data_IF_563304159334
#
_entry.id   IF_563304159334
#
_cell.length_a   1.000
_cell.length_b   1.000
_cell.length_c   1.000
_cell.angle_alpha   90.00
_cell.angle_beta   90.00
_cell.angle_gamma   90.00
#
_symmetry.space_group_name_H-M   'P 1'
#
loop_
_entity.id
_entity.type
_entity.pdbx_description
1 polymer ?
#
# COMPACT_ATOMS: atom_id res chain seq x y z
N UNK A 1 40.32 48.74 63.92
CA UNK A 1 39.88 48.33 62.38
C UNK A 1 38.49 47.97 62.26
N UNK A 2 38.00 48.01 62.06
CA UNK A 2 36.19 47.40 61.78
C UNK A 2 35.93 47.32 60.41
N UNK A 3 36.13 45.74 60.15
CA UNK A 3 36.06 45.88 58.74
C UNK A 3 35.02 46.30 57.97
N UNK A 4 34.27 47.20 56.87
CA UNK A 4 33.27 47.39 56.45
C UNK A 4 32.56 46.41 55.88
N UNK A 5 31.19 46.57 56.16
CA UNK A 5 30.47 45.46 55.60
C UNK A 5 30.12 45.59 53.81
N UNK A 6 29.90 45.21 52.74
CA UNK A 6 30.10 45.36 51.53
C UNK A 6 28.08 45.32 51.40
N UNK A 7 28.08 46.68 50.86
CA UNK A 7 26.50 47.07 51.14
C UNK A 7 25.72 46.29 49.99
N UNK A 8 26.84 45.08 49.00
CA UNK A 8 25.87 44.55 48.05
C UNK A 8 25.18 42.93 48.68
N UNK A 9 25.67 42.38 49.55
CA UNK A 9 25.76 41.54 50.09
C UNK A 9 24.35 40.92 50.61
N UNK A 10 23.48 41.23 49.72
CA UNK A 10 21.85 40.84 50.13
C UNK A 10 21.56 39.44 49.53
N UNK A 11 21.46 38.52 50.25
CA UNK A 11 21.12 37.08 50.41
C UNK A 11 19.37 37.17 49.13
N UNK A 12 19.98 36.19 47.86
CA UNK A 12 19.38 36.46 47.01
C UNK A 12 17.93 34.85 46.90
N UNK A 13 17.18 36.10 47.92
CA UNK A 13 15.65 35.01 47.86
C UNK A 13 15.57 33.73 46.45
N UNK A 14 16.07 32.72 46.75
CA UNK A 14 15.74 31.54 45.46
C UNK A 14 14.18 31.06 45.51
N UNK A 15 13.31 32.02 44.77
CA UNK A 15 11.76 31.57 44.61
C UNK A 15 11.35 30.10 44.06
N UNK A 16 11.23 29.32 44.65
CA UNK A 16 11.12 27.92 44.43
C UNK A 16 9.40 28.06 43.48
N UNK A 17 9.62 28.30 42.02
CA UNK A 17 9.16 28.27 41.32
C UNK A 17 7.94 26.41 41.57
N UNK A 18 6.87 27.04 42.12
CA UNK A 18 5.88 25.79 42.48
C UNK A 18 5.17 25.13 41.06
N UNK A 19 5.93 24.32 40.35
CA UNK A 19 5.44 23.70 38.86
C UNK A 19 4.40 22.66 38.87
N UNK A 20 3.77 22.48 40.32
CA UNK A 20 2.69 21.61 40.33
C UNK A 20 1.59 22.03 39.33
N UNK A 21 0.62 23.28 39.14
CA UNK A 21 0.01 23.53 37.90
C UNK A 21 0.18 23.17 36.86
N UNK A 22 1.41 23.28 36.68
CA UNK A 22 1.81 23.08 35.07
C UNK A 22 2.07 21.42 34.62
N UNK A 23 2.72 20.32 35.85
CA UNK A 23 2.23 19.19 35.76
C UNK A 23 0.78 18.72 35.77
N UNK A 24 0.43 19.47 36.61
CA UNK A 24 -1.18 18.93 36.55
C UNK A 24 -2.18 19.28 34.73
N UNK A 25 -1.64 20.67 34.64
CA UNK A 25 -2.20 20.85 33.09
C UNK A 25 -1.61 20.16 31.96
N UNK A 26 -0.18 19.89 32.14
CA UNK A 26 0.04 18.36 31.03
C UNK A 26 -0.39 16.76 31.41
N UNK A 27 -0.76 16.98 32.70
CA UNK A 27 -1.52 15.42 33.11
C UNK A 27 -2.69 15.48 32.34
N UNK A 28 -3.64 16.40 32.56
CA UNK A 28 -4.75 16.92 31.71
C UNK A 28 -4.68 16.68 30.21
N UNK A 29 -3.96 17.08 29.59
CA UNK A 29 -3.94 17.43 28.14
C UNK A 29 -3.48 15.84 27.68
N UNK A 30 -2.59 15.31 28.37
CA UNK A 30 -2.64 14.08 28.35
C UNK A 30 -3.45 12.85 28.37
N UNK A 31 -4.28 12.80 29.11
CA UNK A 31 -5.47 12.58 29.66
C UNK A 31 -6.73 12.55 28.95
N UNK A 32 -6.67 13.84 27.92
CA UNK A 32 -7.72 14.14 26.97
C UNK A 32 -7.11 13.55 25.59
N UNK A 33 -5.95 13.66 25.43
CA UNK A 33 -5.67 12.76 24.37
C UNK A 33 -6.01 11.41 24.06
N UNK A 34 -5.27 10.62 24.93
CA UNK A 34 -5.57 9.50 25.29
C UNK A 34 -6.83 8.94 25.40
N UNK A 35 -8.46 9.78 25.74
CA UNK A 35 -9.60 9.28 25.45
C UNK A 35 -9.94 9.63 24.45
N UNK A 36 -9.47 10.77 22.97
CA UNK A 36 -9.90 11.12 22.24
C UNK A 36 -9.16 9.73 21.24
N UNK A 37 -8.15 9.26 21.54
CA UNK A 37 -7.88 7.99 20.98
C UNK A 37 -8.21 6.73 20.87
N UNK A 38 -8.91 6.56 22.14
CA UNK A 38 -9.90 5.00 22.65
C UNK A 38 -11.41 5.62 21.96
N UNK A 39 -11.79 6.78 22.02
CA UNK A 39 -13.33 6.70 21.56
C UNK A 39 -12.67 7.07 20.02
N UNK A 40 -12.06 6.99 19.07
CA UNK A 40 -11.88 7.38 17.59
C UNK A 40 -11.94 5.43 17.94
N UNK A 41 -10.42 4.94 18.52
CA UNK A 41 -10.65 3.35 18.09
C UNK A 41 -11.97 2.25 18.26
N UNK A 42 -12.77 2.69 19.55
CA UNK A 42 -14.38 1.87 19.26
C UNK A 42 -15.39 2.84 18.77
N UNK A 43 -15.46 3.82 17.53
CA UNK A 43 -16.20 4.23 16.40
C UNK A 43 -16.17 3.51 15.48
N UNK A 44 -14.49 3.33 15.08
CA UNK A 44 -13.96 2.90 14.38
C UNK A 44 -14.54 1.40 14.34
N UNK A 45 -14.10 0.41 15.42
CA UNK A 45 -14.72 -0.95 15.67
C UNK A 45 -16.19 -0.72 15.69
N UNK A 46 -16.89 -0.24 15.91
CA UNK A 46 -18.23 -0.21 15.48
C UNK A 46 -18.40 0.11 13.92
N UNK A 47 -18.10 1.23 13.30
CA UNK A 47 -18.67 1.26 12.01
C UNK A 47 -17.77 -0.32 11.35
N UNK A 48 -16.60 -0.95 12.07
CA UNK A 48 -16.53 -1.90 10.84
C UNK A 48 -17.79 -2.91 11.32
N UNK A 49 -17.82 -3.25 12.34
CA UNK A 49 -18.96 -3.93 12.65
C UNK A 49 -20.58 -3.85 12.33
N UNK A 50 -20.65 -2.37 11.85
CA UNK A 50 -22.02 -2.21 11.22
C UNK A 50 -22.09 -2.69 9.78
N UNK A 51 -20.68 -2.35 9.53
CA UNK A 51 -20.85 -2.63 7.96
C UNK A 51 -20.60 -3.96 7.44
N UNK A 52 -19.96 -5.09 8.27
CA UNK A 52 -19.84 -6.59 8.15
C UNK A 52 -21.61 -7.54 8.37
N UNK A 53 -22.47 -6.09 9.42
CA UNK A 53 -23.62 -6.98 9.52
C UNK A 53 -24.62 -7.36 7.81
N UNK A 54 -23.93 -6.87 7.10
CA UNK A 54 -25.00 -6.98 5.59
C UNK A 54 -24.68 -8.17 5.19
N UNK A 55 -24.05 -9.42 5.34
CA UNK A 55 -24.06 -10.74 5.02
C UNK A 55 -25.46 -11.41 4.25
N UNK A 56 -26.22 -11.67 3.11
CA UNK A 56 -27.01 -12.49 3.47
C UNK A 56 -26.89 -14.18 3.62
N UNK A 57 -27.90 -14.70 4.27
CA UNK A 57 -27.35 -16.03 4.43
C UNK A 57 -27.19 -16.91 3.43
N UNK A 58 -26.24 -17.53 3.62
CA UNK A 58 -26.14 -18.82 2.64
C UNK A 58 -26.86 -19.79 3.24
N UNK A 59 -27.32 -19.98 1.65
CA UNK A 59 -28.19 -20.94 1.53
C UNK A 59 -27.61 -22.59 1.68
N UNK A 60 -28.61 -23.48 2.22
CA UNK A 60 -27.94 -24.59 2.86
C UNK A 60 -27.91 -25.76 1.87
N UNK A 61 -27.03 -25.76 1.28
CA UNK A 61 -27.23 -26.86 -0.27
C UNK A 61 -27.62 -28.29 0.43
N UNK A 62 -29.29 -28.95 0.52
CA UNK A 62 -29.43 -30.27 0.85
C UNK A 62 -28.70 -31.00 -0.19
N UNK A 63 -27.89 -32.07 0.42
CA UNK A 63 -27.42 -33.34 -0.50
C UNK A 63 -28.53 -34.27 -1.11
N UNK A 64 -28.06 -33.91 -2.10
CA UNK A 64 -29.57 -35.34 -3.01
C UNK A 64 -28.45 -36.34 -3.21
N UNK A 65 -28.93 -37.68 -3.17
CA UNK A 65 -28.38 -38.98 -3.15
C UNK A 65 -27.63 -39.14 -4.41
N UNK A 66 -26.29 -39.94 -3.80
CA UNK A 66 -25.13 -40.62 -5.44
C UNK A 66 -26.29 -41.39 -6.91
N UNK A 67 -25.97 -40.71 -7.61
CA UNK A 67 -26.18 -41.97 -8.84
C UNK A 67 -24.77 -42.09 -9.54
N UNK A 68 -25.24 -43.23 -9.50
CA UNK A 68 -23.44 -43.96 -10.21
C UNK A 68 -24.03 -43.73 -11.48
N UNK A 69 -22.62 -43.01 -12.19
CA UNK A 69 -22.75 -42.42 -13.40
C UNK A 69 -21.41 -43.09 -14.24
N UNK A 70 -21.60 -44.24 -15.11
CA UNK A 70 -20.54 -44.53 -16.59
C UNK A 70 -19.67 -43.14 -16.71
N UNK A 71 -18.30 -43.59 -17.00
CA UNK A 71 -17.48 -42.84 -17.14
C UNK A 71 -18.24 -42.48 -19.13
N UNK A 72 -18.25 -41.17 -19.02
CA UNK A 72 -18.52 -41.03 -20.74
C UNK A 72 -16.94 -41.64 -21.53
N UNK A 73 -16.99 -41.74 -22.67
CA UNK A 73 -15.81 -41.92 -23.84
C UNK A 73 -15.03 -40.80 -23.24
N UNK A 74 -13.78 -41.56 -23.29
CA UNK A 74 -12.46 -40.14 -23.85
C UNK A 74 -12.60 -39.27 -24.62
N UNK A 75 -12.74 -37.94 -24.92
CA UNK A 75 -12.84 -37.06 -25.61
C UNK A 75 -11.29 -37.24 -25.91
N UNK A 76 -11.06 -36.83 -27.84
CA UNK A 76 -10.05 -37.02 -28.12
C UNK A 76 -8.82 -35.57 -27.48
N UNK A 77 -7.95 -35.74 -26.93
CA UNK A 77 -6.67 -34.78 -26.48
C UNK A 77 -6.66 -33.68 -27.06
N UNK A 78 -7.47 -32.67 -27.05
CA UNK A 78 -7.39 -31.65 -27.31
C UNK A 78 -5.71 -31.42 -27.35
N UNK A 79 -4.90 -31.04 -28.66
CA UNK A 79 -3.76 -30.70 -28.62
C UNK A 79 -3.91 -28.99 -27.78
N UNK A 80 -2.73 -28.77 -27.02
CA UNK A 80 -2.81 -28.08 -26.23
C UNK A 80 -2.71 -26.63 -27.57
N UNK A 81 -3.87 -26.14 -27.46
CA UNK A 81 -4.28 -24.36 -28.26
C UNK A 81 -2.73 -23.74 -27.77
N UNK A 82 -2.23 -23.81 -28.74
CA UNK A 82 -1.09 -22.37 -28.47
C UNK A 82 -1.58 -21.07 -27.71
N UNK A 83 -0.87 -21.08 -26.71
CA UNK A 83 -1.34 -19.71 -25.40
C UNK A 83 -0.85 -18.44 -26.31
N UNK A 84 -1.86 -17.90 -27.15
CA UNK A 84 -1.40 -16.54 -27.93
C UNK A 84 -1.89 -15.55 -26.72
N UNK A 85 -0.18 -15.15 -27.12
CA UNK A 85 -0.46 -13.60 -25.86
C UNK A 85 -1.20 -12.80 -26.92
N UNK A 86 -1.24 -11.53 -25.73
CA UNK A 86 -1.95 -10.31 -26.24
C UNK A 86 -0.89 -9.58 -27.20
N UNK A 87 -1.10 -9.17 -28.01
CA UNK A 87 -0.25 -8.24 -28.84
C UNK A 87 -0.16 -6.55 -28.70
N UNK A 88 -1.06 -6.34 -27.31
CA UNK A 88 -0.50 -5.07 -26.44
C UNK A 88 0.08 -5.74 -25.17
N UNK A 89 0.87 -6.32 -25.30
CA UNK A 89 1.96 -6.95 -24.36
C UNK A 89 3.16 -6.65 -24.57
N UNK A 90 4.24 -6.29 -24.12
CA UNK A 90 5.38 -6.21 -24.36
C UNK A 90 6.42 -8.15 -25.50
N UNK A 91 6.49 -7.98 -26.26
CA UNK A 91 6.66 -9.19 -26.76
C UNK A 91 8.09 -9.84 -26.39
N UNK A 92 8.88 -9.28 -25.66
CA UNK A 92 10.40 -10.10 -24.86
C UNK A 92 10.02 -10.08 -24.02
N UNK A 93 9.92 -11.62 -23.94
CA UNK A 93 9.36 -12.26 -22.43
C UNK A 93 10.47 -12.66 -21.25
N UNK A 94 12.08 -11.68 -21.85
CA UNK A 94 13.36 -12.29 -20.91
C UNK A 94 12.82 -10.69 -20.34
N UNK A 95 12.40 -9.84 -19.61
CA UNK A 95 12.62 -9.05 -18.85
C UNK A 95 11.33 -9.37 -17.69
N UNK A 96 9.82 -9.63 -17.87
CA UNK A 96 9.35 -10.05 -17.24
C UNK A 96 8.18 -11.30 -18.18
N UNK A 97 7.89 -12.74 -17.83
CA UNK A 97 7.36 -13.59 -18.35
C UNK A 97 6.27 -13.48 -18.93
N UNK A 98 5.70 -14.12 -20.00
CA UNK A 98 4.29 -13.57 -20.64
C UNK A 98 3.10 -14.29 -19.72
N UNK A 99 2.97 -15.01 -19.01
CA UNK A 99 2.05 -15.44 -17.78
C UNK A 99 1.99 -14.38 -16.86
N UNK A 100 2.37 -13.28 -16.21
CA UNK A 100 2.49 -12.51 -15.56
C UNK A 100 2.43 -10.70 -16.21
N UNK A 101 2.58 -10.90 -17.65
CA UNK A 101 2.31 -9.47 -18.33
C UNK A 101 0.70 -9.57 -18.47
N UNK A 102 0.45 -10.72 -19.19
CA UNK A 102 -1.09 -10.98 -18.93
C UNK A 102 -1.78 -10.67 -17.86
N UNK A 103 -1.38 -11.28 -17.05
CA UNK A 103 -2.11 -10.60 -15.43
C UNK A 103 -1.66 -9.39 -15.18
N UNK A 104 -0.79 -8.71 -15.34
CA UNK A 104 -0.33 -7.51 -15.14
C UNK A 104 -1.70 -6.67 -15.52
N UNK A 105 -1.90 -6.88 -17.50
CA UNK A 105 -2.60 -6.07 -18.40
C UNK A 105 -3.90 -6.39 -17.79
N UNK A 106 -4.30 -7.47 -17.68
CA UNK A 106 -5.88 -7.39 -16.92
C UNK A 106 -6.01 -6.99 -15.48
N UNK A 107 -5.13 -6.83 -14.69
CA UNK A 107 -5.39 -5.94 -13.66
C UNK A 107 -5.59 -4.24 -13.85
N UNK A 108 -4.32 -3.99 -14.43
CA UNK A 108 -4.57 -2.63 -15.37
C UNK A 108 -6.00 -2.06 -15.82
N UNK A 109 -6.22 -2.69 -16.66
CA UNK A 109 -7.68 -2.53 -17.12
C UNK A 109 -8.95 -2.61 -16.17
N UNK A 110 -9.13 -3.58 -15.51
CA UNK A 110 -10.02 -3.73 -14.05
C UNK A 110 -9.56 -2.85 -13.32
N UNK A 111 -8.23 -1.87 -12.99
CA UNK A 111 -8.22 -0.83 -12.12
C UNK A 111 -8.30 0.56 -12.77
N UNK A 112 -8.11 0.55 -13.89
CA UNK A 112 -8.10 1.86 -14.37
C UNK A 112 -6.81 2.30 -14.72
N UNK A 113 -5.65 1.50 -14.48
CA UNK A 113 -4.32 1.98 -13.95
C UNK A 113 -3.71 1.91 -15.55
N UNK A 114 -3.05 2.65 -15.98
CA UNK A 114 -2.13 2.58 -18.02
C UNK A 114 -1.19 1.96 -17.88
N UNK A 115 -0.99 0.76 -18.04
CA UNK A 115 -0.42 -0.95 -18.12
C UNK A 115 1.56 -0.02 -18.24
N UNK A 116 1.83 0.61 -19.16
CA UNK A 116 3.17 1.12 -18.95
C UNK A 116 3.50 1.80 -17.75
N UNK A 117 2.82 2.30 -16.78
CA UNK A 117 2.89 2.65 -15.43
C UNK A 117 2.96 1.77 -14.67
N UNK A 118 2.13 0.69 -15.07
CA UNK A 118 2.62 -0.83 -13.97
C UNK A 118 4.09 -1.39 -14.59
N UNK A 119 4.27 -1.67 -15.53
CA UNK A 119 5.95 -1.72 -16.03
C UNK A 119 6.50 -1.02 -15.38
N UNK A 120 6.28 0.58 -15.36
CA UNK A 120 7.49 1.16 -14.93
C UNK A 120 7.57 1.29 -13.10
N UNK A 121 6.47 0.98 -12.68
CA UNK A 121 6.86 0.87 -11.45
C UNK A 121 7.57 -0.45 -10.88
N UNK A 122 6.98 -1.78 -11.65
CA UNK A 122 7.84 -2.99 -11.35
C UNK A 122 9.21 -3.12 -11.75
N UNK A 123 9.48 -2.35 -13.19
CA UNK A 123 10.93 -2.14 -13.43
C UNK A 123 11.94 -1.38 -12.47
N UNK A 124 11.27 -0.33 -11.94
CA UNK A 124 11.84 0.46 -10.57
C UNK A 124 11.79 0.01 -9.27
N UNK A 125 10.84 -1.00 -9.23
CA UNK A 125 10.78 -1.37 -7.63
C UNK A 125 11.91 -3.12 -7.59
N UNK A 126 12.13 -3.72 -9.10
CA UNK A 126 12.88 -5.17 -8.68
C UNK A 126 13.62 -5.44 -10.37
N UNK A 127 13.34 -4.73 -11.04
CA UNK A 127 14.02 -4.66 -12.50
C UNK A 127 13.42 -6.31 -13.30
N UNK A 128 12.46 -6.26 -12.35
CA UNK A 128 10.81 -7.50 -12.74
C UNK A 128 11.25 -8.75 -12.30
N UNK A 129 12.24 -8.59 -11.35
CA UNK A 129 12.19 -9.93 -10.14
C UNK A 129 10.77 -10.42 -9.44
N UNK A 130 9.87 -10.91 -10.00
CA UNK A 130 8.63 -11.79 -9.20
C UNK A 130 8.75 -12.04 -7.92
N UNK A 131 10.24 -12.50 -7.74
CA UNK A 131 10.43 -12.95 -6.16
C UNK A 131 11.17 -12.44 -5.14
N UNK A 132 11.76 -11.31 -5.75
CA UNK A 132 12.14 -9.77 -5.01
C UNK A 132 11.92 -9.41 -3.79
N UNK A 133 12.63 -9.96 -2.33
CA UNK A 133 11.86 -9.41 -1.11
C UNK A 133 13.09 -8.54 -0.56
N UNK A 134 12.60 -7.12 -0.19
CA UNK A 134 13.57 -6.34 0.45
C UNK A 134 14.01 -6.60 1.58
N UNK A 135 15.11 -6.04 2.59
CA UNK A 135 15.82 -5.71 3.86
C UNK A 135 14.12 -4.57 4.90
N UNK A 136 13.33 -4.47 4.38
CA UNK A 136 12.30 -3.49 4.99
C UNK A 136 11.08 -4.30 4.92
N UNK A 137 11.04 -5.29 4.09
CA UNK A 137 9.93 -6.80 3.96
C UNK A 137 8.73 -5.98 2.92
N UNK A 138 9.09 -5.81 1.62
CA UNK A 138 8.41 -5.18 0.67
C UNK A 138 8.73 -6.67 0.11
N UNK A 139 7.61 -7.32 -0.79
CA UNK A 139 7.68 -8.45 -1.18
C UNK A 139 7.39 -8.16 -2.76
N UNK A 140 8.28 -9.31 -3.38
CA UNK A 140 7.32 -9.34 -4.73
C UNK A 140 7.72 -8.28 -6.23
N UNK A 141 7.15 -8.53 -7.29
CA UNK A 141 7.32 -7.78 -8.45
C UNK A 141 6.88 -6.15 -8.35
N UNK A 142 5.78 -6.33 -6.88
CA UNK A 142 5.65 -4.70 -7.01
C UNK A 142 5.91 -3.81 -5.93
N UNK A 143 6.78 -4.57 -5.00
CA UNK A 143 7.14 -4.23 -3.49
C UNK A 143 6.13 -4.30 -2.49
N UNK A 144 4.97 -4.71 -2.40
CA UNK A 144 4.39 -4.43 -1.09
C UNK A 144 4.67 -4.88 -0.05
N UNK A 145 4.68 -3.98 1.15
CA UNK A 145 5.10 -4.11 1.97
C UNK A 145 4.43 -4.66 3.17
N UNK A 146 4.73 -5.47 4.11
CA UNK A 146 4.37 -6.87 4.75
C UNK A 146 3.14 -6.11 5.84
N UNK A 147 3.07 -4.66 6.34
CA UNK A 147 2.00 -4.00 6.63
C UNK A 147 1.00 -4.18 6.36
N UNK A 148 0.84 -4.10 4.69
CA UNK A 148 -0.88 -4.21 3.85
C UNK A 148 -1.07 -5.54 3.71
N UNK A 149 -0.34 -6.42 4.22
CA UNK A 149 -0.83 -7.72 3.58
C UNK A 149 -1.89 -8.38 4.33
N UNK A 150 -2.45 -8.24 5.44
CA UNK A 150 -3.56 -8.49 6.07
C UNK A 150 -4.77 -8.38 5.91
N UNK A 151 -4.63 -6.42 5.59
CA UNK A 151 -5.61 -5.86 4.67
C UNK A 151 -5.76 -6.37 3.33
N UNK A 152 -4.56 -6.42 2.35
CA UNK A 152 -5.12 -6.89 1.20
C UNK A 152 -5.51 -8.40 1.20
N UNK A 153 -5.48 -9.37 2.03
CA UNK A 153 -6.22 -10.31 1.97
C UNK A 153 -7.50 -11.13 2.39
N UNK A 154 -7.40 -9.66 3.47
CA UNK A 154 -8.60 -9.38 3.81
C UNK A 154 -9.51 -8.85 2.76
N UNK A 155 -9.05 -8.57 1.31
CA UNK A 155 -9.72 -8.04 -0.12
C UNK A 155 -10.10 -9.19 -0.70
N UNK A 156 -9.36 -10.62 -0.45
CA UNK A 156 -9.11 -11.82 -1.42
C UNK A 156 -7.31 -11.15 -2.25
N UNK A 157 -7.03 -10.71 -2.26
CA UNK A 157 -5.32 -10.55 -2.98
C UNK A 157 -4.56 -11.45 -1.85
N UNK A 158 -3.48 -12.26 -2.41
CA UNK A 158 -2.71 -12.23 -1.60
C UNK A 158 -0.99 -12.11 -1.97
N UNK A 159 -0.45 -10.87 -1.50
CA UNK A 159 0.67 -10.33 -1.89
C UNK A 159 1.94 -11.36 -1.77
N UNK A 160 1.82 -12.67 -1.32
CA UNK A 160 2.85 -13.69 -1.64
C UNK A 160 2.46 -14.22 -2.56
N UNK A 161 1.68 -14.27 -3.34
CA UNK A 161 2.03 -14.93 -4.90
C UNK A 161 2.01 -13.78 -6.07
N UNK A 162 2.49 -14.33 -6.69
CA UNK A 162 3.21 -13.66 -7.91
C UNK A 162 1.88 -12.78 -8.89
N UNK A 163 0.40 -13.30 -8.69
CA UNK A 163 -0.97 -13.04 -9.22
C UNK A 163 -1.26 -11.95 -8.40
N UNK A 164 -1.12 -12.37 -6.80
CA UNK A 164 -1.61 -11.61 -5.76
C UNK A 164 -0.93 -10.24 -5.51
N UNK A 165 0.13 -10.56 -5.78
CA UNK A 165 1.56 -9.61 -5.68
C UNK A 165 1.09 -8.21 -6.72
N UNK A 166 0.69 -8.69 -8.03
CA UNK A 166 0.61 -7.65 -9.21
C UNK A 166 -0.63 -7.11 -8.73
N UNK A 167 -1.87 -7.65 -8.73
CA UNK A 167 -3.07 -7.33 -8.46
C UNK A 167 -2.97 -5.97 -7.04
N UNK A 168 -2.29 -6.44 -6.04
CA UNK A 168 -2.08 -5.61 -4.94
C UNK A 168 -1.23 -4.38 -5.54
N UNK A 169 -0.65 -4.73 -6.69
CA UNK A 169 0.10 -3.54 -6.39
C UNK A 169 -0.61 -2.41 -7.18
N UNK A 170 -1.40 -3.17 -8.41
CA UNK A 170 -2.17 -2.08 -9.52
C UNK A 170 -3.18 -1.49 -8.26
N UNK A 171 -3.87 -2.34 -7.65
CA UNK A 171 -5.03 -1.90 -6.79
C UNK A 171 -4.60 -0.34 -5.89
N UNK A 172 -3.38 -0.85 -5.74
CA UNK A 172 -2.37 0.23 -4.70
C UNK A 172 -2.19 1.58 -5.26
N UNK A 173 -1.94 1.24 -6.16
CA UNK A 173 -1.29 2.49 -7.27
C UNK A 173 -3.08 3.40 -8.23
N UNK A 174 -3.84 2.36 -8.65
CA UNK A 174 -5.17 2.91 -9.10
C UNK A 174 -5.98 3.62 -8.05
N UNK A 175 -6.35 3.34 -6.85
CA UNK A 175 -6.74 3.88 -5.38
C UNK A 175 -5.62 5.35 -5.54
N UNK A 176 -4.72 5.53 -5.34
CA UNK A 176 -3.81 6.79 -5.09
C UNK A 176 -3.57 7.82 -6.49
N UNK A 177 -4.46 7.01 -7.49
CA UNK A 177 -4.27 7.75 -8.88
C UNK A 177 -5.62 8.41 -8.98
N UNK A 178 -7.04 7.50 -8.64
CA UNK A 178 -8.08 8.39 -8.24
C UNK A 178 -8.32 9.37 -7.30
N UNK A 179 -7.66 9.01 -6.01
CA UNK A 179 -6.86 9.71 -5.14
C UNK A 179 -6.75 11.32 -5.10
N UNK A 180 -5.51 11.43 -6.03
CA UNK A 180 -4.99 12.47 -5.94
C UNK A 180 -4.90 13.20 -7.23
N UNK A 181 -5.34 12.49 -8.45
CA UNK A 181 -5.69 12.98 -9.68
C UNK A 181 -4.21 13.34 -10.33
N UNK A 182 -2.66 12.71 -9.61
CA UNK A 182 -1.51 13.37 -10.18
C UNK A 182 -0.94 12.14 -10.15
N UNK A 183 -0.14 12.03 -10.78
CA UNK A 183 0.51 10.46 -11.27
C UNK A 183 1.65 11.23 -10.46
N UNK A 184 2.60 11.49 -10.73
CA UNK A 184 3.86 11.94 -9.33
C UNK A 184 3.56 12.05 -8.19
N UNK A 185 2.21 12.45 -7.59
CA UNK A 185 1.40 12.28 -5.78
C UNK A 185 0.94 10.97 -5.74
N UNK A 186 0.50 10.32 -6.87
CA UNK A 186 0.00 8.58 -6.74
C UNK A 186 1.33 8.05 -6.09
N UNK A 187 2.36 8.45 -6.94
CA UNK A 187 4.00 7.38 -6.96
C UNK A 187 4.37 8.15 -5.47
N UNK A 188 4.30 9.21 -5.33
CA UNK A 188 4.90 9.75 -3.68
C UNK A 188 3.95 8.94 -2.39
N UNK A 189 2.97 8.67 -3.05
CA UNK A 189 1.99 7.85 -1.99
C UNK A 189 2.13 6.68 -1.97
N UNK A 190 2.35 6.13 -3.22
CA UNK A 190 2.86 4.56 -3.35
C UNK A 190 3.81 3.87 -2.42
N UNK A 191 5.18 5.33 -2.90
CA UNK A 191 6.68 4.87 -2.45
C UNK A 191 6.74 5.11 -0.86
N UNK A 192 6.21 5.87 -0.02
CA UNK A 192 6.25 6.32 1.03
C UNK A 192 5.18 6.45 1.97
N UNK A 193 4.00 5.65 1.27
CA UNK A 193 2.58 6.06 1.94
C UNK A 193 2.47 7.29 2.12
N UNK A 194 0.62 6.99 2.50
CA UNK A 194 -0.09 8.54 2.34
C UNK A 194 0.58 9.51 3.49
N UNK A 195 0.68 9.18 4.24
CA UNK A 195 1.09 10.29 5.64
C UNK A 195 2.63 10.59 5.43
N UNK A 196 3.38 9.51 4.72
CA UNK A 196 4.84 9.87 3.94
C UNK A 196 4.68 11.69 3.26
N UNK A 197 3.75 10.92 1.95
CA UNK A 197 3.72 11.78 1.42
C UNK A 197 3.33 12.90 1.16
N UNK A 198 2.36 13.17 2.57
CA UNK A 198 1.58 14.26 2.89
C UNK A 198 2.63 15.56 3.54
N UNK A 199 3.82 14.70 4.70
CA UNK A 199 5.12 14.94 5.16
C UNK A 199 5.87 15.87 4.28
N UNK A 200 5.78 15.41 2.78
CA UNK A 200 6.74 16.19 1.72
C UNK A 200 6.36 17.12 1.06
N UNK A 201 5.19 16.86 0.61
CA UNK A 201 4.51 18.09 0.18
C UNK A 201 3.80 19.18 1.28
N UNK A 202 4.11 18.76 2.60
CA UNK A 202 3.87 20.01 3.36
C UNK A 202 5.17 20.73 3.84
N UNK A 203 6.54 19.90 3.37
CA UNK A 203 7.66 20.46 2.89
C UNK A 203 7.69 21.49 1.80
N UNK A 204 7.25 21.18 0.57
CA UNK A 204 7.28 21.88 -0.75
C UNK A 204 7.96 20.67 -1.23
N UNK A 205 7.92 19.66 -1.07
CA UNK A 205 8.48 18.77 -2.05
C UNK A 205 7.39 17.61 -2.67
N UNK A 206 7.48 18.22 -4.26
CA UNK A 206 6.17 17.21 -5.16
C UNK A 206 7.18 16.24 -5.79
N UNK A 207 8.42 16.25 -5.82
CA UNK A 207 8.94 15.12 -6.98
C UNK A 207 9.95 14.93 -5.83
N UNK A 208 10.22 13.00 -5.92
CA UNK A 208 11.40 12.22 -5.49
C UNK A 208 12.52 11.96 -6.32
N UNK A 209 13.41 10.86 -6.10
CA UNK A 209 14.23 10.57 -6.44
C UNK A 209 13.65 9.15 -7.64
N UNK A 210 12.68 8.67 -6.43
CA UNK A 210 11.96 7.78 -6.88
C UNK A 210 10.78 8.00 -8.15
N UNK A 211 10.23 8.84 -7.79
CA UNK A 211 8.75 9.37 -8.66
C UNK A 211 9.60 9.61 -10.12
N UNK A 212 10.82 10.43 -10.19
CA UNK A 212 11.29 10.89 -11.52
C UNK A 212 12.00 9.50 -12.31
N UNK A 213 12.74 8.64 -11.17
CA UNK A 213 12.90 7.10 -12.02
C UNK A 213 11.58 6.30 -12.60
N UNK A 214 10.25 6.59 -11.79
CA UNK A 214 9.60 5.79 -12.35
C UNK A 214 8.58 6.68 -13.65
N UNK A 215 8.84 7.88 -13.89
CA UNK A 215 8.65 8.78 -14.51
C UNK A 215 9.12 8.38 -15.90
N UNK A 216 10.82 8.46 -15.84
CA UNK A 216 11.58 8.25 -16.98
C UNK A 216 11.16 6.58 -17.58
N UNK A 217 10.81 5.46 -16.70
CA UNK A 217 10.59 4.24 -17.12
C UNK A 217 9.24 4.16 -17.95
N UNK A 218 8.25 4.83 -16.96
CA UNK A 218 7.19 5.53 -18.11
C UNK A 218 6.49 5.61 -19.22
N UNK A 219 8.05 6.93 -19.25
CA UNK A 219 8.20 7.35 -20.69
C UNK A 219 8.91 6.92 -21.58
N UNK A 220 9.85 5.59 -21.05
CA UNK A 220 10.37 4.75 -21.83
C UNK A 220 9.07 3.96 -22.58
N UNK A 221 8.18 2.88 -21.36
CA UNK A 221 7.63 1.98 -21.92
C UNK A 221 5.79 2.55 -22.27
N UNK A 222 5.43 3.68 -22.26
CA UNK A 222 4.59 4.45 -23.40
C UNK A 222 5.16 4.45 -24.57
N UNK A 223 6.45 4.03 -24.95
CA UNK A 223 7.21 4.32 -26.09
C UNK A 223 6.64 3.02 -26.78
N UNK A 224 7.25 2.59 -26.17
CA UNK A 224 7.39 0.76 -26.33
C UNK A 224 5.93 0.23 -26.68
N UNK A 225 4.83 0.72 -26.31
CA UNK A 225 3.88 -0.07 -26.18
C UNK A 225 3.46 0.93 -27.58
N UNK A 226 3.86 2.05 -28.10
CA UNK A 226 2.86 2.69 -29.42
C UNK A 226 3.75 2.25 -30.62
N UNK A 227 4.83 1.39 -30.21
CA UNK A 227 5.80 0.99 -31.93
C UNK A 227 5.04 0.22 -32.19
#
# INVERSE_FOLDING_TARGET
>A
MRAAQDPWDKPRHQVKRNLWPVVLACASVILAIALALIVSALTLNYIFDVLLEDKPPVATVTTAPEATSTPPPTAPAETPEAVRHRDDIVSDGRLLAYDLQEIMQDQCERYGVPYALALAIAEVETHFDPDAVSPTHDYGLMQINQVNHEWLQGLGMDPLTHAGNIEAGVYIIGGYLDRYGDTERALMAYNCGPSGAQKLWDAGVYQTNYTRKVMTALEHWTSVLED
#
